data_IF_145062349880
#
_entry.id   IF_145062349880
#
_cell.length_a   1.000
_cell.length_b   1.000
_cell.length_c   1.000
_cell.angle_alpha   90.00
_cell.angle_beta   90.00
_cell.angle_gamma   90.00
#
_symmetry.space_group_name_H-M   'P 1'
#
loop_
_entity.id
_entity.type
_entity.pdbx_description
1 polymer ?
#
# COMPACT_ATOMS: atom_id res chain seq x y z
N UNK A 1 21.95 -8.94 -5.63
CA UNK A 1 22.15 -10.46 -6.83
C UNK A 1 20.76 -10.74 -7.23
N UNK A 2 20.53 -11.26 -8.67
CA UNK A 2 19.71 -12.03 -9.02
C UNK A 2 19.35 -13.55 -8.68
N UNK A 3 18.33 -14.32 -8.09
CA UNK A 3 18.39 -15.17 -8.11
C UNK A 3 17.62 -16.05 -9.30
N UNK A 4 19.32 -16.92 -10.50
CA UNK A 4 18.91 -17.59 -11.25
C UNK A 4 19.03 -19.26 -12.00
N UNK A 5 17.88 -19.80 -12.33
CA UNK A 5 17.73 -21.13 -12.37
C UNK A 5 18.37 -21.67 -13.91
N UNK A 6 18.89 -22.46 -14.19
CA UNK A 6 19.60 -23.21 -14.94
C UNK A 6 18.53 -24.35 -15.42
N UNK A 7 18.11 -24.61 -16.87
CA UNK A 7 17.18 -25.59 -17.20
C UNK A 7 17.47 -25.91 -18.66
N UNK A 8 18.41 -27.57 -18.11
CA UNK A 8 18.98 -28.17 -19.95
C UNK A 8 19.12 -29.57 -19.81
N UNK A 9 18.57 -30.30 -20.38
CA UNK A 9 18.31 -31.88 -19.91
C UNK A 9 20.28 -32.24 -20.24
N UNK A 10 20.82 -31.62 -21.20
CA UNK A 10 22.41 -31.27 -21.26
C UNK A 10 23.33 -31.40 -19.76
N UNK A 11 23.40 -32.19 -18.80
CA UNK A 11 24.41 -31.78 -17.82
C UNK A 11 25.54 -30.88 -18.72
N UNK A 12 26.34 -31.56 -19.61
CA UNK A 12 27.34 -30.92 -19.95
C UNK A 12 26.99 -28.90 -20.49
N UNK A 13 25.82 -28.81 -20.79
CA UNK A 13 25.61 -27.49 -21.32
C UNK A 13 25.45 -26.98 -20.18
N UNK A 14 25.02 -27.49 -18.98
CA UNK A 14 24.38 -26.34 -17.66
C UNK A 14 26.20 -26.28 -17.34
N UNK A 15 26.95 -27.52 -17.06
CA UNK A 15 28.31 -27.08 -16.39
C UNK A 15 29.00 -26.42 -17.12
N UNK A 16 29.45 -26.40 -18.78
CA UNK A 16 29.98 -25.49 -19.35
C UNK A 16 29.61 -23.68 -19.31
N UNK A 17 28.28 -23.68 -19.02
CA UNK A 17 27.56 -21.97 -18.54
C UNK A 17 28.26 -21.84 -17.51
N UNK A 18 28.25 -22.58 -16.26
CA UNK A 18 28.99 -22.20 -14.95
C UNK A 18 30.37 -21.95 -15.23
N UNK A 19 31.12 -22.70 -16.08
CA UNK A 19 32.45 -22.53 -15.97
C UNK A 19 32.98 -21.12 -16.99
N UNK A 20 32.57 -21.03 -17.70
CA UNK A 20 32.64 -20.17 -18.59
C UNK A 20 32.01 -18.36 -18.58
N UNK A 21 30.65 -18.93 -17.78
CA UNK A 21 29.98 -17.35 -17.73
C UNK A 21 30.05 -16.75 -16.45
N UNK A 22 30.76 -15.35 -15.86
CA UNK A 22 30.52 -15.26 -14.33
C UNK A 22 29.66 -14.54 -14.06
N UNK A 23 28.72 -15.52 -13.92
CA UNK A 23 27.01 -15.12 -13.23
C UNK A 23 27.29 -13.88 -12.24
N UNK A 24 28.03 -14.36 -11.05
CA UNK A 24 28.15 -13.29 -10.07
C UNK A 24 28.69 -11.97 -10.45
N UNK A 25 29.90 -11.65 -11.72
CA UNK A 25 30.38 -10.42 -11.80
C UNK A 25 29.01 -9.81 -12.90
N UNK A 26 27.77 -10.42 -13.05
CA UNK A 26 26.66 -10.13 -14.44
C UNK A 26 25.39 -9.39 -13.29
N UNK A 27 25.72 -10.05 -12.05
CA UNK A 27 24.39 -9.66 -10.53
C UNK A 27 23.38 -10.65 -10.81
N UNK A 28 23.96 -12.08 -10.85
CA UNK A 28 23.26 -13.39 -11.19
C UNK A 28 23.73 -13.80 -9.71
N UNK A 29 23.28 -14.85 -9.08
CA UNK A 29 23.47 -16.21 -8.47
C UNK A 29 22.72 -17.43 -8.92
N UNK A 30 23.37 -18.31 -9.35
CA UNK A 30 22.62 -19.52 -9.66
C UNK A 30 22.32 -20.26 -8.51
N UNK A 31 20.90 -20.58 -8.50
CA UNK A 31 20.54 -20.69 -7.10
C UNK A 31 19.82 -22.46 -7.59
N UNK A 32 19.93 -23.06 -8.57
CA UNK A 32 19.55 -24.08 -8.76
C UNK A 32 19.69 -24.47 -10.32
N UNK A 33 19.60 -25.59 -10.64
CA UNK A 33 19.71 -26.50 -11.67
C UNK A 33 18.29 -27.39 -11.88
N UNK A 34 18.26 -27.63 -13.05
CA UNK A 34 17.16 -28.87 -13.23
C UNK A 34 17.22 -29.41 -14.65
N UNK A 35 17.43 -30.76 -15.14
CA UNK A 35 17.43 -31.43 -16.25
C UNK A 35 16.37 -31.59 -17.06
N UNK A 36 15.40 -31.26 -16.80
CA UNK A 36 13.53 -31.24 -17.19
C UNK A 36 12.95 -30.44 -16.52
N UNK A 37 11.34 -29.90 -16.99
CA UNK A 37 10.98 -28.88 -16.73
C UNK A 37 9.74 -29.26 -15.56
N UNK A 38 9.98 -30.38 -15.36
CA UNK A 38 9.05 -30.70 -13.84
C UNK A 38 9.62 -30.23 -13.06
N UNK A 39 11.11 -31.14 -12.57
CA UNK A 39 12.07 -30.54 -11.92
C UNK A 39 12.08 -28.95 -11.78
N UNK A 40 12.90 -28.45 -12.74
CA UNK A 40 12.93 -26.69 -12.63
C UNK A 40 11.39 -26.17 -12.52
N UNK A 41 10.27 -26.28 -12.67
CA UNK A 41 9.04 -25.80 -11.70
C UNK A 41 8.92 -25.98 -10.33
N UNK A 42 9.16 -27.46 -9.50
CA UNK A 42 9.27 -27.29 -8.17
C UNK A 42 10.59 -26.14 -7.54
N UNK A 43 11.52 -26.10 -8.28
CA UNK A 43 12.75 -25.18 -7.91
C UNK A 43 12.16 -24.09 -8.08
N UNK A 44 11.82 -23.80 -9.14
CA UNK A 44 11.12 -22.15 -9.22
C UNK A 44 9.43 -21.77 -8.16
N UNK A 45 8.96 -23.01 -7.69
CA UNK A 45 8.31 -22.72 -6.61
C UNK A 45 8.87 -22.92 -4.83
N UNK A 46 10.08 -23.47 -5.19
CA UNK A 46 10.50 -23.11 -3.68
C UNK A 46 11.78 -22.08 -3.67
N UNK A 47 12.19 -21.50 -4.70
CA UNK A 47 13.74 -20.69 -4.24
C UNK A 47 13.02 -19.35 -5.32
N UNK A 48 11.75 -19.16 -5.91
CA UNK A 48 10.88 -17.76 -6.44
C UNK A 48 12.42 -17.37 -7.17
N UNK A 49 12.64 -17.62 -8.29
CA UNK A 49 13.84 -17.21 -9.09
C UNK A 49 13.29 -15.73 -9.74
N UNK A 50 14.01 -14.97 -10.46
CA UNK A 50 13.92 -13.35 -10.85
C UNK A 50 14.63 -14.33 -12.23
N UNK A 51 15.42 -14.83 -12.48
CA UNK A 51 15.41 -15.62 -14.13
C UNK A 51 14.98 -17.06 -13.89
N UNK A 52 14.71 -17.81 -15.07
CA UNK A 52 14.62 -18.68 -15.24
C UNK A 52 14.93 -18.86 -16.82
N UNK A 53 16.80 -19.38 -16.95
CA UNK A 53 17.34 -19.88 -18.34
C UNK A 53 16.55 -21.51 -18.61
N UNK A 54 15.87 -21.37 -19.71
CA UNK A 54 15.80 -22.84 -20.14
C UNK A 54 16.00 -23.22 -21.39
N UNK A 55 16.23 -24.60 -21.39
CA UNK A 55 16.02 -25.46 -23.31
C UNK A 55 14.50 -25.44 -23.77
N UNK A 56 14.22 -25.19 -24.60
CA UNK A 56 12.99 -25.82 -24.98
C UNK A 56 12.80 -27.09 -25.28
N UNK A 57 13.77 -28.01 -25.73
CA UNK A 57 13.25 -29.47 -26.24
C UNK A 57 13.86 -30.11 -24.69
N UNK A 58 13.29 -30.51 -23.74
CA UNK A 58 12.99 -31.28 -22.32
C UNK A 58 12.08 -32.54 -22.06
N UNK A 59 12.98 -33.39 -21.72
CA UNK A 59 11.91 -34.70 -21.03
C UNK A 59 10.87 -34.45 -20.57
N UNK A 60 10.15 -35.05 -20.24
CA UNK A 60 8.53 -34.75 -19.59
C UNK A 60 7.66 -33.70 -19.57
N UNK A 61 8.57 -32.40 -19.52
CA UNK A 61 7.91 -30.95 -19.76
C UNK A 61 8.83 -30.17 -20.70
N UNK A 62 8.35 -29.38 -21.67
CA UNK A 62 9.31 -28.75 -22.46
C UNK A 62 9.34 -27.65 -21.65
N UNK A 63 10.31 -26.60 -22.50
CA UNK A 63 10.46 -25.55 -21.81
C UNK A 63 9.84 -24.07 -22.19
N UNK A 64 8.84 -24.26 -23.01
CA UNK A 64 8.11 -23.41 -23.05
C UNK A 64 6.71 -23.65 -22.43
N UNK A 65 5.94 -24.87 -22.30
CA UNK A 65 5.08 -24.94 -21.16
C UNK A 65 5.84 -24.83 -19.48
N UNK A 66 6.83 -25.23 -19.35
CA UNK A 66 7.24 -24.82 -18.02
C UNK A 66 7.34 -22.76 -17.63
N UNK A 67 7.47 -22.40 -18.84
CA UNK A 67 7.52 -20.94 -18.86
C UNK A 67 5.89 -20.87 -18.32
N UNK A 68 4.98 -21.25 -19.18
CA UNK A 68 3.67 -20.84 -19.11
C UNK A 68 3.05 -20.97 -17.31
N UNK A 69 3.75 -22.03 -17.32
CA UNK A 69 2.67 -23.17 -15.54
C UNK A 69 3.98 -21.79 -14.59
N UNK A 70 4.88 -21.79 -14.74
CA UNK A 70 6.27 -20.69 -13.91
C UNK A 70 5.24 -19.28 -13.83
N UNK A 71 5.03 -18.72 -15.24
CA UNK A 71 4.13 -17.32 -15.18
C UNK A 71 3.09 -17.46 -14.17
N UNK A 72 2.71 -18.33 -14.09
CA UNK A 72 0.73 -18.63 -13.51
C UNK A 72 1.07 -18.63 -12.13
N UNK A 73 2.20 -19.81 -11.19
CA UNK A 73 2.48 -19.47 -10.12
C UNK A 73 3.37 -18.51 -9.85
N UNK A 74 4.58 -17.87 -10.27
CA UNK A 74 5.22 -16.59 -10.38
C UNK A 74 5.44 -15.82 -10.75
N UNK A 75 4.32 -14.64 -11.32
CA UNK A 75 4.24 -13.88 -12.30
C UNK A 75 5.45 -13.03 -12.55
N UNK A 76 6.29 -12.56 -11.44
CA UNK A 76 7.41 -11.86 -11.53
C UNK A 76 9.06 -12.97 -12.06
N UNK A 77 8.94 -13.98 -12.15
CA UNK A 77 9.95 -14.71 -12.94
C UNK A 77 9.54 -14.37 -14.36
N UNK A 78 11.26 -14.12 -14.95
CA UNK A 78 11.41 -13.47 -15.90
C UNK A 78 12.20 -14.92 -16.54
N UNK A 79 11.95 -15.20 -18.09
CA UNK A 79 12.48 -16.14 -18.55
C UNK A 79 13.38 -15.48 -19.89
N UNK A 80 14.63 -16.55 -19.71
CA UNK A 80 15.54 -16.50 -21.68
C UNK A 80 15.52 -18.01 -22.03
N UNK A 81 15.32 -17.97 -23.08
CA UNK A 81 14.75 -19.26 -23.71
C UNK A 81 16.21 -19.65 -24.72
N UNK A 82 16.58 -20.82 -24.51
CA UNK A 82 18.03 -21.79 -24.79
C UNK A 82 17.38 -22.30 -26.25
N UNK A 83 17.70 -22.60 -27.65
CA UNK A 83 16.79 -23.38 -28.51
C UNK A 83 18.31 -23.91 -29.77
N UNK A 84 18.38 -25.25 -29.67
CA UNK A 84 19.13 -25.39 -30.54
C UNK A 84 18.27 -25.86 -32.31
N UNK A 85 17.43 -25.36 -32.03
CA UNK A 85 16.76 -25.07 -33.43
C UNK A 85 16.28 -24.09 -33.97
N UNK A 86 16.11 -23.41 -35.30
CA UNK A 86 15.84 -22.29 -35.74
C UNK A 86 14.50 -22.43 -36.61
N UNK A 87 13.95 -22.88 -35.48
CA UNK A 87 11.98 -22.96 -35.67
C UNK A 87 11.25 -21.90 -35.13
N UNK A 88 10.69 -20.81 -36.18
CA UNK A 88 9.82 -20.08 -36.20
C UNK A 88 8.54 -20.19 -35.52
N UNK A 89 8.27 -21.34 -34.82
CA UNK A 89 7.30 -21.46 -34.32
C UNK A 89 7.28 -21.38 -32.78
N UNK A 90 8.24 -21.85 -32.27
CA UNK A 90 9.15 -21.63 -31.04
C UNK A 90 9.46 -20.33 -30.53
N UNK A 91 9.96 -19.47 -31.71
CA UNK A 91 10.13 -17.94 -31.32
C UNK A 91 9.04 -17.24 -31.58
N UNK A 92 7.55 -17.47 -32.03
CA UNK A 92 6.60 -16.79 -31.56
C UNK A 92 5.89 -17.20 -30.49
N UNK A 93 5.97 -18.49 -30.15
CA UNK A 93 5.38 -19.09 -28.83
C UNK A 93 6.39 -18.09 -27.81
N UNK A 94 7.45 -17.69 -27.73
CA UNK A 94 8.40 -17.22 -26.70
C UNK A 94 8.09 -15.80 -26.55
N UNK A 95 7.65 -14.65 -27.85
CA UNK A 95 7.44 -13.85 -27.91
C UNK A 95 5.95 -13.69 -27.03
N UNK A 96 5.02 -14.55 -27.50
CA UNK A 96 3.73 -14.77 -26.25
C UNK A 96 3.44 -14.78 -25.43
N UNK A 97 4.87 -15.44 -24.64
CA UNK A 97 5.23 -16.04 -22.97
C UNK A 97 5.74 -14.54 -22.70
N UNK A 98 6.22 -13.56 -23.65
CA UNK A 98 6.83 -11.78 -23.09
C UNK A 98 8.33 -12.71 -22.50
N UNK A 99 8.93 -13.17 -23.04
CA UNK A 99 10.61 -13.72 -22.54
C UNK A 99 11.59 -12.90 -22.83
N UNK A 100 12.16 -12.30 -22.22
CA UNK A 100 13.41 -11.36 -21.65
C UNK A 100 14.52 -11.60 -22.81
N UNK A 101 14.29 -13.13 -23.79
CA UNK A 101 15.53 -13.35 -24.80
C UNK A 101 15.42 -14.60 -25.29
N UNK A 102 15.91 -14.66 -26.51
CA UNK A 102 15.79 -15.94 -27.05
C UNK A 102 17.12 -16.28 -27.99
N UNK A 103 17.93 -17.22 -27.81
CA UNK A 103 19.02 -17.51 -27.97
C UNK A 103 19.76 -18.71 -28.35
N UNK A 104 19.55 -18.90 -30.02
CA UNK A 104 20.38 -20.29 -30.98
C UNK A 104 21.29 -20.89 -30.51
N UNK A 105 20.83 -22.02 -30.10
CA UNK A 105 22.75 -23.31 -29.83
C UNK A 105 23.37 -23.04 -31.28
N UNK A 106 24.77 -23.12 -31.29
CA UNK A 106 25.66 -23.05 -30.42
C UNK A 106 25.86 -21.54 -30.02
N UNK A 107 25.72 -21.73 -28.38
CA UNK A 107 25.82 -20.36 -27.61
C UNK A 107 27.09 -19.55 -27.91
N UNK A 108 27.78 -18.65 -28.16
CA UNK A 108 28.83 -18.30 -27.56
C UNK A 108 28.59 -17.96 -26.13
N UNK A 109 29.85 -18.07 -25.45
CA UNK A 109 30.05 -17.10 -24.03
C UNK A 109 29.30 -15.20 -23.88
N UNK A 110 30.43 -14.79 -25.00
CA UNK A 110 30.20 -13.62 -24.93
C UNK A 110 28.44 -13.08 -25.83
N UNK A 111 27.93 -13.81 -26.26
CA UNK A 111 26.47 -13.47 -26.57
C UNK A 111 25.45 -13.75 -25.32
N UNK A 112 25.39 -15.16 -24.87
CA UNK A 112 24.89 -15.24 -23.66
C UNK A 112 25.76 -14.03 -22.44
N UNK A 113 26.63 -13.86 -21.97
CA UNK A 113 26.81 -12.60 -21.33
C UNK A 113 26.27 -10.99 -21.91
N UNK A 114 26.03 -11.23 -22.81
CA UNK A 114 25.08 -9.87 -23.47
C UNK A 114 23.85 -9.72 -23.20
N UNK A 115 23.28 -10.64 -23.34
CA UNK A 115 21.62 -10.79 -23.15
C UNK A 115 21.64 -11.36 -21.54
N UNK A 116 22.77 -11.71 -20.70
CA UNK A 116 22.39 -11.52 -18.99
C UNK A 116 22.43 -10.20 -18.72
N UNK A 117 23.23 -9.56 -19.76
CA UNK A 117 23.86 -7.89 -19.05
C UNK A 117 22.06 -7.28 -19.32
N UNK A 118 21.59 -7.65 -20.48
CA UNK A 118 20.24 -6.60 -21.07
C UNK A 118 19.33 -6.92 -20.42
N UNK A 119 19.42 -8.56 -19.60
CA UNK A 119 17.80 -9.39 -19.04
C UNK A 119 18.06 -8.47 -17.68
N UNK A 120 19.78 -8.06 -17.10
CA UNK A 120 19.62 -7.64 -15.24
C UNK A 120 19.74 -5.98 -15.78
N UNK A 121 19.87 -5.21 -17.11
CA UNK A 121 19.11 -3.90 -17.02
C UNK A 121 17.52 -3.58 -16.59
N UNK A 122 16.86 -4.50 -17.07
CA UNK A 122 15.12 -4.75 -17.47
C UNK A 122 14.78 -5.60 -15.75
N UNK A 123 15.32 -5.82 -15.81
CA UNK A 123 15.22 -6.43 -13.74
C UNK A 123 15.17 -5.49 -13.21
N UNK A 124 16.48 -4.55 -13.35
CA UNK A 124 16.60 -3.17 -12.26
C UNK A 124 15.91 -2.27 -12.69
N UNK A 125 15.38 -2.01 -13.67
CA UNK A 125 14.32 -1.51 -14.31
C UNK A 125 13.03 -1.46 -13.68
N UNK A 126 12.39 -2.77 -13.90
CA UNK A 126 11.51 -3.66 -13.35
C UNK A 126 11.34 -3.26 -11.34
N UNK A 127 12.13 -3.57 -11.14
CA UNK A 127 12.80 -3.52 -9.37
C UNK A 127 12.42 -2.41 -9.10
N UNK A 128 12.80 -1.29 -9.82
CA UNK A 128 12.93 0.08 -9.31
C UNK A 128 11.20 0.80 -9.70
N UNK A 129 10.99 0.42 -10.68
CA UNK A 129 9.10 0.75 -11.29
C UNK A 129 8.41 0.31 -9.97
N UNK A 130 8.71 -0.89 -9.30
CA UNK A 130 7.58 -1.60 -8.06
C UNK A 130 8.28 -0.61 -6.76
N UNK A 131 9.40 -0.28 -6.39
CA UNK A 131 10.05 0.12 -5.37
C UNK A 131 9.36 1.56 -5.34
N UNK A 132 9.48 2.01 -6.88
CA UNK A 132 8.69 3.29 -6.88
C UNK A 132 6.94 3.55 -6.23
N UNK A 133 6.28 2.95 -6.87
CA UNK A 133 4.90 2.17 -6.63
C UNK A 133 4.62 2.07 -4.95
N UNK A 134 5.62 1.22 -4.72
CA UNK A 134 5.71 1.42 -2.72
C UNK A 134 6.12 1.78 -2.07
N UNK A 135 6.79 2.98 -2.13
CA UNK A 135 6.79 4.47 -2.22
C UNK A 135 5.98 5.14 -2.01
N UNK A 136 5.38 5.31 -3.11
CA UNK A 136 4.51 6.42 -3.12
C UNK A 136 2.70 5.72 -2.95
N UNK A 137 2.68 4.72 -2.48
CA UNK A 137 1.63 4.04 -1.79
C UNK A 137 1.89 4.37 -0.09
N UNK A 138 3.33 4.26 0.33
CA UNK A 138 3.75 4.61 1.51
C UNK A 138 3.24 5.97 2.28
N UNK A 139 4.07 6.54 1.35
CA UNK A 139 3.99 8.00 1.16
C UNK A 139 2.26 8.41 1.76
N UNK A 140 1.48 8.23 0.71
CA UNK A 140 -0.08 8.30 0.47
C UNK A 140 -0.28 8.07 1.81
N UNK A 141 -0.38 6.59 2.16
CA UNK A 141 -0.45 6.17 3.45
C UNK A 141 -0.14 7.21 4.98
N UNK A 142 1.05 7.40 4.81
CA UNK A 142 1.44 8.29 5.91
C UNK A 142 0.85 9.70 5.73
N UNK A 143 0.63 10.09 4.70
CA UNK A 143 -0.16 11.05 4.38
C UNK A 143 -1.76 11.13 4.48
N UNK A 144 -2.33 10.29 4.82
CA UNK A 144 -3.99 9.92 5.18
C UNK A 144 -4.18 10.81 6.29
N UNK A 145 -3.95 10.84 7.12
CA UNK A 145 -4.19 11.66 9.00
C UNK A 145 -4.08 13.15 8.33
N UNK A 146 -3.40 13.27 8.24
CA UNK A 146 -2.96 14.90 7.82
C UNK A 146 -4.15 15.35 6.50
N UNK A 147 -4.24 14.76 5.57
CA UNK A 147 -5.67 14.70 4.60
C UNK A 147 -7.14 14.28 5.20
N UNK A 148 -7.33 13.80 5.85
CA UNK A 148 -8.43 13.63 6.58
C UNK A 148 -8.73 14.84 7.69
N UNK A 149 -7.67 15.41 8.39
CA UNK A 149 -7.58 16.36 9.10
C UNK A 149 -8.38 17.72 8.48
N UNK A 150 -7.50 17.84 7.72
CA UNK A 150 -7.36 19.01 6.27
C UNK A 150 -9.13 19.41 5.37
N UNK A 151 -9.34 17.51 5.48
CA UNK A 151 -10.88 17.48 5.04
C UNK A 151 -12.10 18.03 5.48
N UNK A 152 -11.76 17.45 6.74
CA UNK A 152 -12.56 17.87 8.07
C UNK A 152 -12.40 19.41 8.47
N UNK A 153 -11.17 19.87 8.73
CA UNK A 153 -11.43 21.35 9.11
C UNK A 153 -12.13 22.22 7.82
N UNK A 154 -11.88 22.23 6.48
CA UNK A 154 -12.39 22.41 5.28
C UNK A 154 -14.07 22.51 5.28
N UNK A 155 -14.39 21.44 5.97
CA UNK A 155 -15.82 21.33 6.08
C UNK A 155 -16.22 22.06 7.12
N UNK A 156 -15.99 21.98 8.22
CA UNK A 156 -16.57 23.18 9.36
C UNK A 156 -16.06 24.29 8.91
N UNK A 157 -14.98 25.04 8.25
CA UNK A 157 -14.59 26.19 7.71
C UNK A 157 -16.40 26.70 6.32
N UNK A 158 -16.24 25.74 5.82
CA UNK A 158 -17.45 25.81 4.66
C UNK A 158 -16.68 26.41 3.53
N UNK A 159 -15.22 25.39 3.53
CA UNK A 159 -14.61 26.31 2.46
C UNK A 159 -14.63 24.98 1.48
N UNK A 160 -15.28 23.98 1.51
CA UNK A 160 -15.48 22.85 0.89
C UNK A 160 -16.90 22.52 0.35
N UNK A 161 -17.21 22.01 -0.45
CA UNK A 161 -18.26 21.62 -1.20
C UNK A 161 -18.90 20.60 -0.38
N UNK A 162 -20.06 20.27 -0.48
CA UNK A 162 -20.26 19.14 0.55
C UNK A 162 -20.42 17.95 -0.27
N UNK A 163 -20.95 17.69 -1.47
CA UNK A 163 -20.38 16.29 -2.21
C UNK A 163 -18.99 16.24 -2.63
N UNK A 164 -18.04 17.42 -2.98
CA UNK A 164 -16.76 16.72 -2.66
C UNK A 164 -16.02 16.63 -1.79
N UNK A 165 -16.49 16.85 -0.77
CA UNK A 165 -15.86 16.60 0.83
C UNK A 165 -16.55 14.96 1.05
N UNK A 166 -17.62 14.21 0.69
CA UNK A 166 -17.78 13.27 0.57
C UNK A 166 -17.13 12.20 -0.09
N UNK A 167 -17.08 12.67 -1.72
CA UNK A 167 -15.58 12.13 -2.67
C UNK A 167 -14.48 11.97 -2.63
N UNK A 168 -13.86 13.17 -1.54
CA UNK A 168 -12.68 12.77 -0.80
C UNK A 168 -12.71 11.92 0.47
N UNK A 169 -13.29 11.91 1.21
CA UNK A 169 -13.78 11.05 2.08
C UNK A 169 -13.72 9.28 2.02
N UNK A 170 -14.41 9.38 1.03
CA UNK A 170 -13.95 7.86 0.60
C UNK A 170 -12.91 7.41 0.41
N UNK A 171 -12.22 8.41 -0.91
CA UNK A 171 -10.80 8.14 -1.33
C UNK A 171 -9.98 8.56 -0.10
N UNK A 172 -10.11 8.73 1.11
CA UNK A 172 -9.20 8.35 2.07
C UNK A 172 -9.83 7.76 3.24
N UNK A 173 -10.77 6.76 3.13
CA UNK A 173 -11.48 5.70 3.69
C UNK A 173 -12.15 6.09 4.59
N UNK A 174 -12.75 6.97 5.11
CA UNK A 174 -13.69 8.13 5.96
C UNK A 174 -15.21 7.66 5.45
N UNK A 175 -16.16 7.95 5.92
CA UNK A 175 -17.73 7.45 5.44
C UNK A 175 -18.61 9.20 6.04
N UNK A 176 -18.51 10.44 5.69
CA UNK A 176 -19.04 11.15 5.76
C UNK A 176 -20.96 11.15 5.32
N UNK A 177 -21.65 9.88 5.62
CA UNK A 177 -23.18 9.48 5.04
C UNK A 177 -23.66 9.57 6.56
N UNK A 178 -23.99 10.08 7.41
CA UNK A 178 -24.96 10.12 8.72
C UNK A 178 -26.13 10.53 7.93
N UNK A 179 -27.50 11.02 8.65
CA UNK A 179 -28.79 11.16 8.60
C UNK A 179 -28.74 12.51 9.03
N UNK A 180 -27.79 12.97 10.08
CA UNK A 180 -27.62 14.48 10.76
C UNK A 180 -26.32 14.72 11.13
N UNK A 181 -26.20 15.75 12.15
CA UNK A 181 -24.54 15.87 12.27
C UNK A 181 -24.63 16.96 13.58
N UNK A 182 -23.82 16.43 14.69
CA UNK A 182 -23.82 17.45 15.76
C UNK A 182 -22.43 17.82 15.29
N UNK A 183 -21.86 19.38 16.31
CA UNK A 183 -21.13 20.16 15.58
C UNK A 183 -20.43 20.40 17.03
N UNK A 184 -19.37 19.93 17.92
CA UNK A 184 -19.05 20.38 19.10
C UNK A 184 -17.45 21.32 18.93
N UNK A 185 -17.28 22.56 19.88
CA UNK A 185 -16.22 22.83 19.63
C UNK A 185 -15.43 22.82 21.26
N UNK A 186 -14.57 22.54 21.44
CA UNK A 186 -14.22 22.18 23.02
C UNK A 186 -12.21 23.10 22.85
N UNK A 187 -12.17 23.40 24.42
CA UNK A 187 -11.28 24.01 25.05
C UNK A 187 -11.12 23.96 26.50
N UNK A 188 -9.75 23.50 26.92
CA UNK A 188 -9.20 23.66 27.91
C UNK A 188 -9.95 24.83 28.89
N UNK A 189 -10.35 24.39 30.05
CA UNK A 189 -11.18 25.79 30.51
C UNK A 189 -9.94 26.28 31.54
N UNK A 190 -9.15 25.60 32.66
CA UNK A 190 -8.18 26.08 32.94
C UNK A 190 -7.12 24.77 33.16
N UNK A 191 -5.50 24.55 33.21
CA UNK A 191 -4.55 23.85 33.03
C UNK A 191 -3.80 23.45 34.47
N UNK A 192 -4.16 24.35 35.55
CA UNK A 192 -3.91 24.42 36.68
C UNK A 192 -3.76 23.00 37.33
N UNK A 193 -4.82 21.82 36.78
CA UNK A 193 -4.69 20.85 37.45
C UNK A 193 -4.10 19.63 36.34
N UNK A 194 -3.33 19.43 35.27
CA UNK A 194 -3.07 18.52 34.40
C UNK A 194 -1.45 18.72 34.83
N UNK A 195 -0.99 17.73 34.63
CA UNK A 195 0.77 17.51 35.05
C UNK A 195 1.34 17.22 33.45
N UNK A 196 0.22 17.88 32.20
CA UNK A 196 1.46 17.68 31.21
C UNK A 196 1.34 19.44 31.08
N UNK A 197 2.86 19.86 30.71
CA UNK A 197 3.25 21.40 30.74
C UNK A 197 2.91 21.71 29.56
N UNK A 198 3.08 20.82 28.46
CA UNK A 198 3.26 21.64 27.12
C UNK A 198 1.64 21.31 26.39
N UNK A 199 1.31 22.49 26.03
CA UNK A 199 0.11 23.19 25.54
C UNK A 199 -0.54 22.30 24.65
N UNK A 200 0.79 22.13 23.42
CA UNK A 200 0.31 21.29 22.25
C UNK A 200 -0.28 19.52 22.59
N UNK A 201 0.74 19.24 23.24
CA UNK A 201 0.77 17.85 24.19
C UNK A 201 -0.60 17.35 24.84
N UNK A 202 -0.85 18.40 25.22
CA UNK A 202 -1.87 18.41 26.25
C UNK A 202 -3.21 18.61 25.37
N UNK A 203 -3.19 19.20 24.46
CA UNK A 203 -4.68 19.14 23.64
C UNK A 203 -4.64 17.93 22.63
N UNK A 204 -3.55 17.39 22.27
CA UNK A 204 -3.42 15.97 22.05
C UNK A 204 -3.91 15.01 22.65
N UNK A 205 -3.49 14.54 23.73
CA UNK A 205 -3.84 13.92 24.75
C UNK A 205 -5.27 13.83 24.83
N UNK A 206 -5.81 15.20 25.02
CA UNK A 206 -7.42 15.46 25.07
C UNK A 206 -8.12 15.25 24.33
N UNK A 207 -7.57 15.25 22.82
CA UNK A 207 -8.22 14.66 21.89
C UNK A 207 -8.37 13.03 21.68
N UNK A 208 -7.05 12.19 22.07
CA UNK A 208 -7.40 10.81 22.00
C UNK A 208 -8.31 10.37 23.12
N UNK A 209 -8.12 11.01 24.91
CA UNK A 209 -9.13 10.81 25.62
C UNK A 209 -10.84 10.79 24.78
N UNK A 210 -11.20 12.20 24.29
CA UNK A 210 -12.61 12.33 23.59
C UNK A 210 -12.39 11.19 22.38
N UNK A 211 -11.46 11.12 22.16
CA UNK A 211 -12.01 10.05 20.84
C UNK A 211 -12.25 8.44 21.28
N UNK A 212 -11.45 8.00 22.32
CA UNK A 212 -11.94 6.89 23.13
C UNK A 212 -12.85 6.98 24.11
N UNK A 213 -13.35 8.06 24.66
CA UNK A 213 -14.59 8.13 25.26
C UNK A 213 -16.13 8.22 24.51
N UNK A 214 -16.09 8.80 23.11
CA UNK A 214 -17.29 8.89 21.99
C UNK A 214 -16.84 7.37 21.40
N UNK A 215 -16.06 6.60 21.25
CA UNK A 215 -15.89 5.18 20.22
C UNK A 215 -16.95 4.62 19.74
N UNK A 216 -17.67 4.43 20.43
CA UNK A 216 -18.97 3.64 20.06
C UNK A 216 -19.98 4.67 19.05
N UNK A 217 -19.87 6.06 18.95
CA UNK A 217 -20.90 7.06 18.25
C UNK A 217 -19.61 7.44 16.87
N UNK A 218 -18.79 7.10 16.84
CA UNK A 218 -17.69 7.07 15.61
C UNK A 218 -17.27 8.73 15.34
N UNK A 219 -16.63 8.92 16.45
CA UNK A 219 -16.55 10.70 16.24
C UNK A 219 -15.56 10.97 15.27
N UNK A 220 -15.80 12.15 14.93
CA UNK A 220 -14.67 12.77 14.17
C UNK A 220 -13.65 13.37 14.84
N UNK A 221 -12.80 13.73 16.00
CA UNK A 221 -12.11 14.02 16.71
C UNK A 221 -10.81 14.69 15.77
N UNK A 222 -10.74 16.36 16.02
CA UNK A 222 -9.89 16.78 15.22
C UNK A 222 -9.48 18.12 15.43
N UNK A 223 -7.99 18.89 15.51
CA UNK A 223 -7.69 20.11 15.53
C UNK A 223 -8.56 20.81 15.06
N UNK A 224 -8.91 22.13 15.23
CA UNK A 224 -9.57 23.26 14.68
C UNK A 224 -9.51 24.81 15.59
N UNK A 225 -8.52 25.27 14.54
CA UNK A 225 -7.95 26.99 15.19
C UNK A 225 -7.46 26.60 16.35
N UNK A 226 -7.41 26.86 17.53
CA UNK A 226 -7.01 27.05 18.95
C UNK A 226 -7.88 26.12 19.46
N UNK A 227 -9.09 25.52 18.93
CA UNK A 227 -9.96 24.60 20.00
C UNK A 227 -9.61 23.07 19.39
N UNK A 228 -10.44 22.16 19.58
CA UNK A 228 -10.79 21.03 19.09
C UNK A 228 -12.08 20.88 18.81
N UNK A 229 -12.67 20.15 17.44
CA UNK A 229 -13.59 20.04 17.24
C UNK A 229 -14.23 18.31 17.65
N UNK A 230 -15.14 18.23 17.48
CA UNK A 230 -16.25 17.09 17.62
C UNK A 230 -17.29 16.85 16.74
N UNK A 231 -17.14 16.07 15.57
CA UNK A 231 -18.35 15.82 14.59
C UNK A 231 -18.15 14.93 14.85
N UNK A 232 -20.41 14.67 15.32
CA UNK A 232 -20.45 13.22 15.74
C UNK A 232 -21.89 12.91 14.62
N UNK A 233 -21.88 11.90 13.82
CA UNK A 233 -22.95 11.11 12.79
C UNK A 233 -24.11 10.76 13.94
N UNK A 234 -24.92 11.50 13.78
CA UNK A 234 -26.26 11.34 14.47
C UNK A 234 -27.29 10.45 12.99
N UNK A 235 -27.86 9.22 13.82
CA UNK A 235 -28.78 8.76 13.34
C UNK A 235 -30.44 9.25 12.88
N UNK A 236 -30.83 10.37 14.00
CA UNK A 236 -32.18 11.07 14.20
C UNK A 236 -31.26 12.54 14.06
N UNK A 237 -32.36 13.03 13.40
CA UNK A 237 -31.99 14.45 12.96
C UNK A 237 -32.64 15.65 14.99
N UNK A 238 -33.08 14.62 15.80
CA UNK A 238 -34.08 15.32 16.63
C UNK A 238 -33.59 15.39 18.28
N UNK A 239 -31.86 14.89 18.41
CA UNK A 239 -31.62 13.94 19.64
C UNK A 239 -30.30 15.38 20.41
N UNK A 240 -30.50 16.24 20.35
CA UNK A 240 -29.60 17.94 20.43
C UNK A 240 -29.79 17.15 22.14
N UNK A 241 -30.15 17.00 22.85
CA UNK A 241 -30.29 16.66 24.09
C UNK A 241 -29.26 15.36 24.86
N UNK A 242 -29.28 14.67 24.00
CA UNK A 242 -28.70 13.19 23.94
C UNK A 242 -26.98 13.84 23.27
N UNK A 243 -26.57 14.35 22.60
CA UNK A 243 -25.55 15.07 22.03
C UNK A 243 -24.66 15.75 23.39
N UNK A 244 -25.79 16.31 24.07
CA UNK A 244 -24.90 17.04 24.90
C UNK A 244 -24.74 16.37 26.45
N UNK A 245 -25.90 15.49 26.45
CA UNK A 245 -25.16 14.50 27.44
C UNK A 245 -24.33 13.30 27.38
N UNK A 246 -24.30 13.36 26.07
CA UNK A 246 -22.66 12.81 25.83
C UNK A 246 -21.57 12.89 25.71
N UNK A 247 -21.33 14.72 25.68
CA UNK A 247 -20.54 15.45 25.90
C UNK A 247 -20.17 15.63 26.79
N UNK A 248 -20.93 15.75 28.06
CA UNK A 248 -20.68 15.94 29.21
C UNK A 248 -20.22 14.66 30.27
N UNK A 249 -20.58 13.77 29.53
CA UNK A 249 -19.93 12.18 29.78
C UNK A 249 -18.55 12.03 29.14
N UNK A 250 -18.11 12.78 28.42
CA UNK A 250 -16.69 12.53 27.53
C UNK A 250 -15.90 13.83 28.11
N UNK A 251 -16.61 14.86 28.97
CA UNK A 251 -15.96 16.12 29.75
C UNK A 251 -15.69 15.63 30.94
N UNK A 252 -16.53 14.58 31.67
CA UNK A 252 -15.98 13.96 32.73
C UNK A 252 -14.56 13.08 32.85
N UNK A 253 -14.81 12.01 31.84
CA UNK A 253 -13.77 11.11 31.35
C UNK A 253 -12.36 12.03 31.31
N UNK A 254 -12.41 13.40 30.14
CA UNK A 254 -11.40 14.18 30.12
C UNK A 254 -10.61 14.61 31.62
N UNK A 255 -11.52 14.85 32.47
CA UNK A 255 -11.09 15.67 33.83
C UNK A 255 -10.54 14.56 34.42
N UNK A 256 -11.41 13.43 34.61
CA UNK A 256 -10.55 12.09 35.18
C UNK A 256 -9.64 11.41 35.05
N UNK A 257 -9.19 11.41 33.59
CA UNK A 257 -7.59 11.04 33.06
C UNK A 257 -6.52 11.94 33.42
N UNK A 258 -6.81 13.65 32.47
CA UNK A 258 -6.02 14.42 32.55
C UNK A 258 -6.20 15.44 33.20
N UNK A 259 -7.06 15.77 34.60
CA UNK A 259 -7.46 16.73 35.78
C UNK A 259 -7.72 18.24 34.82
N UNK A 260 -7.54 18.05 33.34
CA UNK A 260 -8.39 19.05 32.36
C UNK A 260 -9.83 18.83 32.64
N UNK A 261 -10.30 20.76 32.90
CA UNK A 261 -11.63 20.66 32.58
C UNK A 261 -12.29 21.38 31.20
N UNK A 262 -13.11 21.65 30.66
CA UNK A 262 -13.43 21.29 29.37
C UNK A 262 -14.82 23.07 28.99
N UNK A 263 -14.40 23.73 28.46
CA UNK A 263 -15.63 24.40 28.19
C UNK A 263 -15.98 23.77 26.82
N UNK A 264 -17.77 23.41 26.55
CA UNK A 264 -17.74 22.61 25.47
C UNK A 264 -19.19 23.59 24.95
N UNK A 265 -18.56 24.18 23.36
CA UNK A 265 -19.97 24.85 22.71
C UNK A 265 -20.36 23.43 21.59
N UNK A 266 -21.35 23.74 21.80
CA UNK A 266 -22.68 22.82 20.93
C UNK A 266 -23.45 23.40 19.78
N UNK A 267 -23.39 23.32 18.60
CA UNK A 267 -24.39 24.31 17.56
C UNK A 267 -25.37 23.22 17.35
N UNK A 268 -26.05 24.20 16.32
CA UNK A 268 -27.60 23.27 16.43
C UNK A 268 -27.24 21.99 15.33
N UNK A 269 -28.22 21.16 15.79
CA UNK A 269 -28.00 19.85 15.01
C UNK A 269 -28.47 20.18 13.13
N UNK A 270 -27.05 19.82 12.30
CA UNK A 270 -27.14 20.04 11.45
C UNK A 270 -27.34 18.69 10.00
N UNK A 271 -28.70 19.09 9.68
CA UNK A 271 -29.66 17.99 8.38
C UNK A 271 -28.92 17.93 7.69
N UNK A 272 -27.74 18.28 7.53
CA UNK A 272 -26.73 17.46 5.86
C UNK A 272 -25.36 18.18 6.28
N UNK A 273 -24.57 17.87 5.50
CA UNK A 273 -23.29 18.37 5.16
C UNK A 273 -23.00 19.93 5.08
N UNK A 274 -23.52 20.61 4.61
CA UNK A 274 -24.16 21.59 3.88
C UNK A 274 -24.23 22.79 5.47
N UNK A 275 -24.91 21.99 6.04
CA UNK A 275 -25.35 22.52 7.35
C UNK A 275 -24.29 22.72 8.99
N UNK A 276 -23.43 21.63 8.36
CA UNK A 276 -22.13 21.80 9.59
C UNK A 276 -21.51 23.22 9.90
N UNK A 277 -21.27 23.98 8.78
CA UNK A 277 -19.93 24.64 8.64
C UNK A 277 -20.43 26.10 10.00
N UNK A 278 -22.31 26.38 9.61
CA UNK A 278 -23.17 26.88 10.21
C UNK A 278 -23.36 26.24 11.77
N UNK A 279 -23.43 25.07 11.79
CA UNK A 279 -23.45 24.65 13.32
C UNK A 279 -22.11 24.89 14.26
N UNK A 280 -21.00 24.89 13.45
CA UNK A 280 -20.09 25.31 13.72
C UNK A 280 -19.70 26.62 14.28
N UNK A 281 -19.80 27.73 13.38
CA UNK A 281 -20.37 28.71 13.76
C UNK A 281 -21.03 29.61 14.98
N UNK A 282 -22.22 28.49 15.64
CA UNK A 282 -22.87 28.62 16.33
C UNK A 282 -22.41 28.03 17.78
N UNK A 283 -21.26 26.78 17.97
CA UNK A 283 -20.67 26.26 18.62
C UNK A 283 -19.90 26.96 19.38
#
# INVERSE_FOLDING_TARGET
MYKLILCDDEAEIRQGLKEVVPFEALGFTVVGEAGNGVEALSLCEQLEPDLLVTDIRMPLMDGLTLCRRVREASPATEFLILSGYDDFEYARQAIEIKTMGYLLKPISSQEFQTVLKDAKAQLDEAYARRLNVDRLQAYFRDSLPVLRQTLLQSLLAGDINPEEAVRSAHRYGEQLDAAAWAVALLRPADASGCGIADPELRMFAMRNVLTEALEAHRPYVFPYRDMSAVLLPLQEPDNRAACVALLEEARKTVRHYLGLDLYIGVGDIAASLSAVAQSAKQA
#
